data_IF_361881159886
#
_entry.id   IF_361881159886
#
_cell.length_a   1.000
_cell.length_b   1.000
_cell.length_c   1.000
_cell.angle_alpha   90.00
_cell.angle_beta   90.00
_cell.angle_gamma   90.00
#
_symmetry.space_group_name_H-M   'P 1'
#
loop_
_entity.id
_entity.type
_entity.pdbx_description
1 polymer ?
#
# COMPACT_ATOMS: atom_id res chain seq x y z
N UNK A 1 42.12 -9.43 -5.64
CA UNK A 1 42.03 -8.49 -4.66
C UNK A 1 40.82 -8.43 -3.80
N UNK A 2 41.06 -9.12 -2.76
CA UNK A 2 40.02 -9.39 -1.96
C UNK A 2 38.91 -8.55 -1.31
N UNK A 3 37.83 -8.29 -1.38
CA UNK A 3 37.19 -7.08 -1.10
C UNK A 3 36.65 -7.78 0.89
N UNK A 4 37.68 -7.72 1.53
CA UNK A 4 37.73 -8.20 2.76
C UNK A 4 37.22 -6.67 3.95
N UNK A 5 36.34 -5.93 3.40
CA UNK A 5 36.18 -4.30 4.35
C UNK A 5 35.01 -3.66 4.17
N UNK A 6 33.52 -4.98 3.85
CA UNK A 6 32.26 -4.17 4.26
C UNK A 6 32.09 -4.13 5.25
N UNK A 7 32.22 -3.35 6.81
CA UNK A 7 31.71 -3.38 7.93
C UNK A 7 29.76 -3.52 7.39
N UNK A 8 29.48 -4.22 8.26
CA UNK A 8 28.17 -4.74 8.25
C UNK A 8 27.27 -3.61 9.22
N UNK A 9 27.61 -2.76 9.90
CA UNK A 9 27.55 -1.80 10.71
C UNK A 9 27.21 -0.62 9.99
N UNK A 10 28.27 -0.44 8.92
CA UNK A 10 28.19 0.85 8.39
C UNK A 10 26.39 1.82 7.87
N UNK A 11 25.80 2.39 8.10
CA UNK A 11 24.54 2.74 7.76
C UNK A 11 25.03 2.95 5.92
N UNK A 12 24.19 2.19 5.44
CA UNK A 12 24.12 2.72 3.82
C UNK A 12 23.67 3.91 3.69
N UNK A 13 24.77 4.72 3.41
CA UNK A 13 24.50 6.19 3.21
C UNK A 13 23.71 6.20 1.74
N UNK A 14 22.94 6.73 2.13
CA UNK A 14 21.83 7.52 1.17
C UNK A 14 22.18 8.75 0.00
N UNK A 15 21.78 8.73 -1.41
CA UNK A 15 22.22 9.30 -2.19
C UNK A 15 21.45 10.70 -1.78
N UNK A 16 21.88 11.59 -1.28
CA UNK A 16 20.98 13.14 -1.36
C UNK A 16 20.59 13.40 -1.90
N UNK A 17 20.45 13.15 -3.29
CA UNK A 17 19.56 13.67 -4.73
C UNK A 17 18.38 12.43 -4.18
N UNK A 18 18.35 11.61 -3.82
CA UNK A 18 17.50 10.32 -3.23
C UNK A 18 16.58 10.99 -2.52
N UNK A 19 17.21 11.50 -1.46
CA UNK A 19 17.01 12.08 -0.36
C UNK A 19 16.05 13.26 -0.38
N UNK A 20 16.02 14.33 -1.41
CA UNK A 20 15.34 15.86 -1.98
C UNK A 20 14.82 15.04 -2.55
N UNK A 21 14.19 14.18 -3.72
CA UNK A 21 13.26 13.49 -4.41
C UNK A 21 12.54 13.25 -3.22
N UNK A 22 12.63 12.39 -2.17
CA UNK A 22 11.78 11.89 -1.27
C UNK A 22 11.21 13.13 -0.69
N UNK A 23 12.05 13.76 0.26
CA UNK A 23 11.14 15.08 0.96
C UNK A 23 10.27 15.95 -0.27
N UNK A 24 10.99 15.99 -1.64
CA UNK A 24 9.79 16.49 -2.36
C UNK A 24 8.65 16.27 -2.67
N UNK A 25 8.97 15.04 -2.87
CA UNK A 25 7.44 14.03 -2.91
C UNK A 25 6.65 14.54 -1.87
N UNK A 26 7.18 13.88 -0.80
CA UNK A 26 6.24 14.41 0.47
C UNK A 26 5.48 15.63 1.01
N UNK A 27 6.48 16.82 0.71
CA UNK A 27 6.02 17.42 0.58
C UNK A 27 4.31 17.50 -0.56
N UNK A 28 4.74 17.85 -1.78
CA UNK A 28 3.61 17.87 -2.83
C UNK A 28 1.94 17.02 -1.75
N UNK A 29 2.86 15.57 -1.77
CA UNK A 29 1.52 14.55 -1.07
C UNK A 29 0.84 15.39 0.06
N UNK A 30 1.50 15.53 0.97
CA UNK A 30 1.11 17.02 1.93
C UNK A 30 -0.07 17.85 1.50
N UNK A 31 0.95 18.76 0.65
CA UNK A 31 -0.16 19.64 0.13
C UNK A 31 -1.51 18.87 -0.87
N UNK A 32 -1.26 17.99 -1.43
CA UNK A 32 -2.56 17.42 -2.41
C UNK A 32 -3.43 16.91 -1.08
N UNK A 33 -3.08 16.06 0.00
CA UNK A 33 -3.94 15.80 0.88
C UNK A 33 -4.42 16.93 1.49
N UNK A 34 -4.25 17.76 1.50
CA UNK A 34 -4.73 19.06 2.57
C UNK A 34 -5.69 20.03 1.33
N UNK A 35 -5.40 19.77 -0.06
CA UNK A 35 -5.83 21.23 -1.01
C UNK A 35 -6.95 20.23 -1.78
N UNK A 36 -6.78 18.76 -2.17
CA UNK A 36 -7.31 18.11 -2.89
C UNK A 36 -8.31 17.02 -2.84
N UNK A 37 -9.16 16.38 -3.22
CA UNK A 37 -9.87 15.26 -3.34
C UNK A 37 -8.98 14.10 -2.39
N UNK A 38 -8.73 13.83 -1.51
CA UNK A 38 -8.55 12.70 -0.62
C UNK A 38 -8.62 11.58 -0.79
N UNK A 39 -10.19 11.45 -1.27
CA UNK A 39 -10.38 9.96 -1.70
C UNK A 39 -9.50 9.33 -3.45
N UNK A 40 -9.35 10.33 -4.17
CA UNK A 40 -8.62 10.78 -5.24
C UNK A 40 -7.16 10.50 -5.23
N UNK A 41 -6.72 10.91 -4.30
CA UNK A 41 -5.12 11.20 -4.14
C UNK A 41 -5.25 9.46 -3.27
N UNK A 42 -5.88 9.07 -2.43
CA UNK A 42 -5.34 7.43 -2.15
C UNK A 42 -5.87 6.63 -3.13
N UNK A 43 -7.11 6.99 -4.25
CA UNK A 43 -6.73 5.65 -5.36
C UNK A 43 -5.30 5.88 -6.12
N UNK A 44 -4.82 6.93 -6.13
CA UNK A 44 -3.61 7.08 -7.12
C UNK A 44 -2.53 6.53 -6.16
N UNK A 45 -2.35 6.56 -5.34
CA UNK A 45 -0.70 6.38 -4.64
C UNK A 45 -1.53 4.76 -4.26
N UNK A 46 -2.59 4.37 -4.48
CA UNK A 46 -2.94 3.04 -4.10
C UNK A 46 -1.67 2.01 -4.95
N UNK A 47 -1.36 2.43 -6.32
CA UNK A 47 -0.66 1.79 -7.14
C UNK A 47 0.72 1.57 -6.94
N UNK A 48 1.56 2.35 -6.48
CA UNK A 48 2.77 2.16 -6.13
C UNK A 48 3.03 2.18 -4.43
N UNK A 49 1.77 1.90 -3.72
CA UNK A 49 2.56 1.68 -2.37
C UNK A 49 2.75 0.05 -1.95
N UNK A 50 3.27 0.12 -1.16
CA UNK A 50 3.69 -1.17 -0.75
C UNK A 50 2.45 -2.46 -0.58
N UNK A 51 2.73 -3.53 -0.51
CA UNK A 51 1.76 -4.91 -0.26
C UNK A 51 1.06 -4.34 1.23
N UNK A 52 1.90 -4.10 2.55
CA UNK A 52 1.61 -3.96 3.48
C UNK A 52 0.52 -2.55 3.33
N UNK A 53 0.67 -1.22 2.88
CA UNK A 53 -0.01 0.10 2.75
C UNK A 53 -1.50 -0.45 2.23
N UNK A 54 -1.53 -1.52 1.02
CA UNK A 54 -2.37 -2.01 0.32
C UNK A 54 -3.36 -3.21 1.53
N UNK A 55 -2.74 -3.48 2.22
CA UNK A 55 -3.17 -4.74 3.03
C UNK A 55 -4.52 -3.50 4.43
N UNK A 56 -3.67 -2.67 4.29
CA UNK A 56 -4.24 -1.20 6.07
C UNK A 56 -5.24 -0.67 4.94
N UNK A 57 -4.79 -0.62 3.37
CA UNK A 57 -6.46 0.24 2.80
C UNK A 57 -7.35 -0.41 3.05
N UNK A 58 -7.16 -2.12 2.23
CA UNK A 58 -8.24 -2.95 2.19
C UNK A 58 -8.95 -3.22 3.91
N UNK A 59 -8.60 -2.96 4.43
CA UNK A 59 -8.99 -3.52 5.84
C UNK A 59 -9.63 -2.11 6.27
N UNK A 60 -9.31 -0.92 6.13
CA UNK A 60 -9.75 0.46 7.28
C UNK A 60 -9.55 1.61 6.21
N UNK A 61 -9.58 1.78 5.37
CA UNK A 61 -9.62 2.61 4.36
C UNK A 61 -11.20 3.51 4.19
N UNK A 62 -11.20 4.93 4.78
CA UNK A 62 -12.39 5.06 4.78
C UNK A 62 -13.48 5.21 3.70
N UNK A 63 -13.10 5.13 2.30
CA UNK A 63 -13.81 5.24 1.51
C UNK A 63 -13.42 4.05 0.85
N UNK A 64 -15.19 3.41 0.88
CA UNK A 64 -15.46 1.91 -0.29
C UNK A 64 -14.43 2.05 -1.51
N UNK A 65 -14.59 3.07 -2.23
CA UNK A 65 -13.61 2.86 -3.68
C UNK A 65 -12.27 2.16 -3.39
N UNK A 66 -11.66 2.84 -2.58
CA UNK A 66 -9.99 2.58 -2.23
C UNK A 66 -10.25 1.29 -1.74
N UNK A 67 -10.74 0.57 -1.06
CA UNK A 67 -11.01 -0.51 -0.34
C UNK A 67 -11.13 -1.68 -1.06
N UNK A 68 -12.05 -1.24 -2.20
CA UNK A 68 -12.22 -1.87 -3.30
C UNK A 68 -10.67 -2.21 -4.27
N UNK A 69 -10.72 -0.79 -4.64
CA UNK A 69 -9.80 -0.78 -5.19
C UNK A 69 -7.96 -1.62 -4.44
N UNK A 70 -7.86 -1.24 -3.41
CA UNK A 70 -7.01 -2.16 -2.90
C UNK A 70 -7.14 -3.52 -2.62
N UNK A 71 -8.48 -4.45 -2.61
CA UNK A 71 -8.40 -5.41 -2.75
C UNK A 71 -7.91 -5.58 -3.91
N UNK A 72 -8.60 -5.24 -5.21
CA UNK A 72 -7.50 -5.53 -6.34
C UNK A 72 -6.76 -6.09 -6.97
N UNK A 73 -5.99 -5.46 -5.88
CA UNK A 73 -3.98 -5.23 -5.77
C UNK A 73 -3.56 -6.02 -5.33
N UNK A 74 -4.55 -6.71 -3.86
CA UNK A 74 -3.41 -7.98 -3.42
C UNK A 74 -3.21 -9.13 -4.01
N UNK A 75 -2.39 -9.82 -3.56
CA UNK A 75 -1.82 -10.90 -4.25
C UNK A 75 -1.94 -11.82 -3.37
N UNK A 76 -1.25 -12.87 -3.78
CA UNK A 76 -1.47 -14.43 -2.69
C UNK A 76 -0.59 -14.43 -1.52
N UNK A 77 0.51 -13.61 -1.61
CA UNK A 77 0.96 -13.22 0.41
C UNK A 77 -0.13 -12.59 1.37
N UNK A 78 -1.12 -11.70 0.51
CA UNK A 78 -2.07 -11.07 1.17
C UNK A 78 -3.27 -12.01 1.58
N UNK A 79 -2.78 -13.00 1.44
CA UNK A 79 -4.42 -14.43 1.23
C UNK A 79 -5.21 -14.14 2.77
N UNK A 80 -4.67 -13.88 3.78
CA UNK A 80 -4.95 -14.15 5.15
C UNK A 80 -5.42 -13.25 5.71
N UNK A 81 -5.26 -11.55 4.78
CA UNK A 81 -6.12 -10.26 4.86
C UNK A 81 -7.32 -10.32 4.57
N UNK A 82 -7.26 -11.15 3.06
CA UNK A 82 -8.59 -11.11 2.35
C UNK A 82 -9.37 -11.95 3.04
N UNK A 83 -9.01 -13.21 3.57
CA UNK A 83 -10.23 -13.79 4.32
C UNK A 83 -10.72 -13.20 5.49
N UNK A 84 -9.64 -12.37 6.28
CA UNK A 84 -10.22 -11.20 7.73
C UNK A 84 -11.43 -10.35 6.86
N UNK A 85 -10.98 -9.67 5.86
CA UNK A 85 -12.37 -8.88 5.09
C UNK A 85 -13.24 -9.71 4.88
N UNK A 86 -13.52 -10.59 4.29
CA UNK A 86 -15.14 -11.95 4.52
C UNK A 86 -15.21 -11.93 5.78
N UNK A 87 -14.93 -12.20 6.75
CA UNK A 87 -15.20 -12.93 7.77
C UNK A 87 -15.73 -11.49 8.40
N UNK A 88 -15.20 -10.24 8.72
CA UNK A 88 -15.77 -9.24 9.12
C UNK A 88 -16.66 -8.39 8.59
N UNK A 89 -16.80 -8.60 7.05
CA UNK A 89 -18.32 -7.94 6.29
C UNK A 89 -18.41 -9.13 5.49
N UNK A 90 -18.77 -9.73 5.53
CA UNK A 90 -19.28 -10.81 4.44
C UNK A 90 -20.34 -10.46 3.39
N UNK A 91 -21.61 -9.34 4.01
CA UNK A 91 -22.79 -9.25 2.68
C UNK A 91 -22.70 -8.02 2.12
N UNK A 92 -21.18 -7.40 2.58
CA UNK A 92 -21.04 -5.97 1.88
C UNK A 92 -20.15 -5.97 0.26
N UNK A 93 -20.58 -5.05 -0.16
CA UNK A 93 -19.71 -5.29 -1.70
C UNK A 93 -18.45 -5.10 -1.36
N UNK A 94 -17.47 -4.59 -0.19
CA UNK A 94 -16.43 -4.99 -0.08
C UNK A 94 -16.25 -6.63 0.90
N UNK A 95 -16.88 -7.10 1.00
CA UNK A 95 -16.81 -8.50 1.50
C UNK A 95 -16.62 -9.67 0.29
N UNK A 96 -18.18 -9.51 -0.75
CA UNK A 96 -18.27 -9.92 -1.65
C UNK A 96 -16.79 -9.58 -3.07
N UNK A 97 -16.38 -8.58 -3.12
CA UNK A 97 -15.12 -8.17 -3.77
C UNK A 97 -13.74 -9.01 -2.97
N UNK A 98 -13.78 -9.33 -1.66
CA UNK A 98 -12.80 -9.90 -0.92
C UNK A 98 -12.81 -11.59 -1.31
N UNK A 99 -13.70 -11.93 -1.60
CA UNK A 99 -14.26 -13.21 -1.66
C UNK A 99 -13.74 -13.69 -3.46
N UNK A 100 -14.37 -12.80 -4.07
CA UNK A 100 -13.95 -12.69 -5.61
C UNK A 100 -12.46 -12.94 -5.74
N UNK A 101 -11.57 -12.08 -4.85
CA UNK A 101 -9.94 -11.42 -5.06
C UNK A 101 -9.59 -13.13 -4.53
N UNK A 102 -10.02 -13.31 -3.51
CA UNK A 102 -9.64 -14.90 -2.78
C UNK A 102 -9.65 -16.04 -3.48
N UNK A 103 -11.03 -16.22 -4.30
CA UNK A 103 -10.62 -17.39 -5.74
C UNK A 103 -9.65 -16.99 -6.47
N UNK A 104 -9.15 -15.44 -6.97
CA UNK A 104 -8.14 -15.55 -7.93
C UNK A 104 -6.82 -15.69 -7.40
N UNK A 105 -6.34 -15.87 -6.38
CA UNK A 105 -4.94 -15.76 -5.67
C UNK A 105 -4.97 -16.85 -5.49
N UNK A 106 -5.84 -18.18 -4.73
CA UNK A 106 -5.72 -19.17 -4.09
C UNK A 106 -5.23 -19.92 -5.56
#
# INVERSE_FOLDING_TARGET
MSNCCSDPTEISKLDPRELVREQTRHGDLQRELFTSDPEKLMLHELREASTYLRELAALRAYYDSVRLAAIALLDQSSASVVQRIIDKEPETEVGKAAAARLQKIQ
#
